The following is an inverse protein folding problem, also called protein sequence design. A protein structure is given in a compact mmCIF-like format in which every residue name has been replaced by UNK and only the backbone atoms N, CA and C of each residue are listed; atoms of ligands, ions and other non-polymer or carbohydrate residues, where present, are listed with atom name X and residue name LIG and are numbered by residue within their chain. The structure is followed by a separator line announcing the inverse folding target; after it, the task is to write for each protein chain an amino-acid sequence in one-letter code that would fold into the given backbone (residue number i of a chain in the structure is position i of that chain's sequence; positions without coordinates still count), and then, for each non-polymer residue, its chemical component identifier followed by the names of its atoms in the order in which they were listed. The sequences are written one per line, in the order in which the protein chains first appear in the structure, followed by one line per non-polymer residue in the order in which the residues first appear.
data_IF_875992443992
#
_entry.id   IF_875992443992
#
_cell.length_a   1.000
_cell.length_b   1.000
_cell.length_c   1.000
_cell.angle_alpha   90.00
_cell.angle_beta   90.00
_cell.angle_gamma   90.00
#
_symmetry.space_group_name_H-M   'P 1'
#
loop_
_entity.id
_entity.type
_entity.pdbx_description
1 polymer ?
#
# COMPACT_ATOMS: atom_id res chain seq x y z
N UNK A 1 -9.42 -26.30 8.40
CA UNK A 1 -8.20 -24.99 9.38
C UNK A 1 -6.93 -24.48 8.42
N UNK A 2 -6.86 -23.34 7.71
CA UNK A 2 -5.83 -22.86 6.84
C UNK A 2 -4.54 -23.29 7.80
N UNK A 3 -4.00 -22.83 9.20
CA UNK A 3 -3.37 -22.98 10.35
C UNK A 3 -2.51 -24.36 10.27
N UNK A 4 -3.78 -25.27 10.46
CA UNK A 4 -3.34 -26.75 10.16
C UNK A 4 -2.74 -27.30 8.76
N UNK A 5 -3.00 -26.54 7.59
CA UNK A 5 -2.22 -27.28 6.57
C UNK A 5 -1.23 -26.26 6.31
N UNK A 6 -1.40 -25.21 6.71
CA UNK A 6 0.34 -24.48 6.94
C UNK A 6 1.33 -25.33 7.72
N UNK A 7 1.03 -25.18 8.59
CA UNK A 7 2.10 -25.97 9.68
C UNK A 7 2.57 -27.65 9.16
N UNK A 8 1.08 -28.70 8.91
CA UNK A 8 1.87 -29.43 8.15
C UNK A 8 2.95 -29.52 6.98
N UNK A 9 2.26 -28.25 6.33
CA UNK A 9 3.00 -28.37 5.13
C UNK A 9 4.42 -27.59 4.67
N UNK A 10 4.52 -26.36 5.85
CA UNK A 10 5.95 -25.97 6.19
C UNK A 10 6.74 -25.69 7.63
N UNK A 11 6.69 -27.05 7.96
CA UNK A 11 6.90 -27.06 9.69
C UNK A 11 8.06 -26.11 9.98
N UNK A 12 9.06 -26.10 9.16
CA UNK A 12 10.15 -24.67 9.66
C UNK A 12 10.26 -23.49 9.52
N UNK A 13 8.54 -23.59 9.14
CA UNK A 13 8.16 -21.72 9.04
C UNK A 13 7.38 -20.89 10.45
N UNK A 14 7.58 -20.52 11.28
CA UNK A 14 6.69 -19.69 11.72
C UNK A 14 5.91 -19.21 11.39
N UNK A 15 4.45 -19.98 11.08
CA UNK A 15 3.38 -19.17 10.52
C UNK A 15 2.04 -19.39 11.10
N UNK A 16 2.24 -19.04 12.64
CA UNK A 16 1.56 -18.84 13.62
C UNK A 16 1.13 -17.27 13.45
N UNK A 17 -0.58 -17.15 13.75
CA UNK A 17 -0.90 -15.48 14.25
C UNK A 17 -2.12 -15.15 14.79
N UNK A 18 -2.25 -14.87 15.89
CA UNK A 18 -3.18 -14.38 16.89
C UNK A 18 -4.49 -13.66 15.98
N UNK A 19 -4.27 -12.34 15.43
CA UNK A 19 -4.77 -11.51 14.50
C UNK A 19 -4.60 -11.57 13.51
N UNK A 20 -6.01 -10.75 12.85
CA UNK A 20 -6.23 -10.46 11.47
C UNK A 20 -6.29 -8.96 11.39
N UNK A 21 -5.32 -8.67 10.13
CA UNK A 21 -5.39 -6.80 10.13
C UNK A 21 -5.78 -6.81 8.41
N UNK A 22 -6.96 -6.12 8.18
CA UNK A 22 -7.11 -6.11 6.31
C UNK A 22 -6.24 -4.87 6.11
N UNK A 23 -5.68 -4.98 5.28
CA UNK A 23 -4.76 -3.66 4.44
C UNK A 23 -5.28 -2.95 3.21
N UNK A 24 -5.69 -2.19 2.79
CA UNK A 24 -6.39 -1.72 1.35
C UNK A 24 -5.72 -0.51 0.99
N UNK A 25 -4.84 -0.85 -0.15
CA UNK A 25 -3.76 -0.18 -0.66
C UNK A 25 -4.50 0.09 -1.84
N UNK A 26 -3.64 1.39 -2.17
CA UNK A 26 -4.76 1.95 -3.63
C UNK A 26 -4.29 3.32 -4.51
N UNK A 27 -4.02 3.50 -5.22
CA UNK A 27 -4.15 4.68 -5.81
C UNK A 27 -5.13 5.89 -5.93
N UNK A 28 -4.69 7.14 -5.47
CA UNK A 28 -5.65 8.01 -5.83
C UNK A 28 -5.60 9.18 -6.09
N UNK A 29 -7.13 9.15 -6.94
CA UNK A 29 -7.07 10.86 -7.98
C UNK A 29 -7.93 11.72 -7.12
N UNK A 30 -7.28 13.04 -7.55
CA UNK A 30 -8.18 13.87 -6.80
C UNK A 30 -8.79 14.71 -8.11
N UNK A 31 -8.86 14.00 -8.82
CA UNK A 31 -9.93 14.58 -9.98
C UNK A 31 -10.65 13.43 -10.00
N UNK A 32 -12.00 13.94 -10.49
CA UNK A 32 -13.27 13.01 -10.60
C UNK A 32 -13.24 12.23 -11.90
N UNK A 33 -13.81 10.98 -11.81
CA UNK A 33 -13.45 10.00 -12.82
C UNK A 33 -13.72 9.79 -13.49
N UNK A 34 -15.26 10.47 -14.28
CA UNK A 34 -15.59 11.41 -15.59
C UNK A 34 -14.81 12.39 -16.27
N UNK A 35 -14.41 13.25 -16.14
CA UNK A 35 -12.60 14.02 -16.19
C UNK A 35 -11.96 13.22 -16.52
N UNK A 36 -10.95 12.38 -16.10
CA UNK A 36 -10.22 11.44 -16.51
C UNK A 36 -10.50 10.47 -17.25
N UNK A 37 -11.97 10.07 -17.49
CA UNK A 37 -12.20 8.99 -18.29
C UNK A 37 -12.30 9.64 -19.72
N UNK A 38 -12.54 11.05 -19.36
CA UNK A 38 -12.95 11.92 -21.08
C UNK A 38 -11.22 12.29 -21.52
N UNK A 39 -10.38 12.35 -20.47
CA UNK A 39 -9.19 12.68 -20.53
C UNK A 39 -8.61 11.31 -21.74
N UNK A 40 -8.99 10.32 -20.96
CA UNK A 40 -8.52 9.13 -21.52
C UNK A 40 -9.11 8.61 -22.95
N UNK A 41 -10.38 8.77 -23.42
CA UNK A 41 -10.78 8.78 -24.57
C UNK A 41 -10.83 9.57 -25.38
N UNK A 42 -9.83 10.58 -25.02
CA UNK A 42 -9.84 11.68 -26.06
C UNK A 42 -8.38 11.57 -27.08
N UNK A 43 -8.68 11.54 -27.95
CA UNK A 43 -7.99 11.22 -29.53
C UNK A 43 -6.62 12.37 -29.45
N UNK A 44 -7.24 13.64 -29.29
CA UNK A 44 -6.19 15.01 -29.37
C UNK A 44 -5.28 14.68 -28.10
N UNK A 45 -5.41 14.04 -26.80
CA UNK A 45 -4.89 13.44 -25.81
C UNK A 45 -3.74 11.87 -26.06
N UNK A 46 -4.06 11.47 -27.11
CA UNK A 46 -3.36 10.26 -27.29
C UNK A 46 -3.45 9.47 -26.52
N UNK A 47 -4.66 9.04 -25.62
CA UNK A 47 -5.10 7.68 -25.48
C UNK A 47 -4.43 7.74 -23.88
N UNK A 48 -3.94 8.92 -23.31
CA UNK A 48 -2.84 9.05 -22.36
C UNK A 48 -3.54 8.23 -20.86
N UNK A 49 -3.12 7.23 -20.27
CA UNK A 49 -3.82 6.76 -19.06
C UNK A 49 -3.44 7.54 -18.02
N UNK A 50 -4.70 7.95 -17.23
CA UNK A 50 -4.29 8.76 -15.98
C UNK A 50 -3.66 8.07 -15.20
N UNK A 51 -2.31 9.26 -14.37
CA UNK A 51 -1.75 8.86 -13.61
C UNK A 51 -1.80 9.43 -12.13
N UNK A 52 -2.34 9.02 -11.38
CA UNK A 52 -2.88 9.55 -10.17
C UNK A 52 -1.88 10.03 -9.43
N UNK A 53 -2.32 11.36 -8.66
CA UNK A 53 -1.54 12.19 -7.73
C UNK A 53 -1.23 11.81 -6.07
N UNK A 54 -2.07 10.41 -5.75
CA UNK A 54 -1.09 10.02 -4.53
C UNK A 54 -1.48 8.35 -4.18
N UNK A 55 -1.73 7.69 -3.45
CA UNK A 55 -2.40 6.63 -3.14
C UNK A 55 -2.80 6.62 -1.46
N UNK A 56 -3.44 5.69 -0.88
CA UNK A 56 -4.12 5.44 0.32
C UNK A 56 -3.73 4.53 0.61
N UNK A 57 -3.62 4.24 2.63
CA UNK A 57 -3.37 3.19 3.02
C UNK A 57 -4.73 3.09 3.77
N UNK A 58 -5.39 1.97 4.14
CA UNK A 58 -6.96 1.82 4.36
C UNK A 58 -7.70 3.30 4.12
N UNK A 59 -7.45 4.39 2.73
CA UNK A 59 -8.36 5.05 2.73
C UNK A 59 -8.03 6.84 3.28
N UNK A 60 -6.36 6.48 3.69
CA UNK A 60 -5.90 7.55 4.87
C UNK A 60 -4.23 8.20 4.04
N UNK A 61 -4.03 8.82 3.53
CA UNK A 61 -2.45 9.58 3.90
C UNK A 61 -2.74 11.26 3.82
N UNK A 62 -1.38 11.81 4.07
CA UNK A 62 -0.88 13.05 3.86
C UNK A 62 -0.68 13.30 2.74
N UNK A 63 -0.61 14.08 1.98
CA UNK A 63 -0.56 14.41 1.05
C UNK A 63 -0.08 15.85 0.68
N UNK A 64 1.39 16.46 0.45
CA UNK A 64 1.76 17.49 0.40
C UNK A 64 1.38 18.47 -0.87
N UNK A 65 0.84 19.47 -0.58
CA UNK A 65 0.48 20.50 -1.52
C UNK A 65 1.54 21.56 -2.19
N UNK A 66 2.86 21.46 -1.88
CA UNK A 66 3.64 22.32 -2.69
C UNK A 66 4.09 21.73 -3.65
N UNK A 67 4.27 20.75 -4.62
CA UNK A 67 4.02 20.29 -5.64
C UNK A 67 2.78 20.84 -6.60
N UNK A 68 1.68 20.51 -6.00
CA UNK A 68 0.70 21.30 -6.83
C UNK A 68 0.34 22.99 -6.94
N UNK A 69 1.31 22.96 -5.96
CA UNK A 69 1.02 24.62 -5.82
C UNK A 69 2.20 24.96 -7.14
N UNK A 70 3.11 24.61 -7.38
CA UNK A 70 4.41 24.58 -7.82
C UNK A 70 3.79 24.67 -9.44
N UNK A 71 3.10 23.81 -9.75
CA UNK A 71 2.08 23.13 -10.78
C UNK A 71 1.01 24.17 -11.91
N UNK A 72 0.30 24.44 -10.52
CA UNK A 72 -0.33 25.50 -10.97
C UNK A 72 -1.96 24.54 -10.15
N UNK A 73 -1.28 23.21 -10.25
CA UNK A 73 -2.91 22.30 -9.94
C UNK A 73 -3.52 22.65 -8.99
N UNK A 74 -4.90 22.62 -8.64
CA UNK A 74 -5.73 23.34 -7.43
C UNK A 74 -5.11 21.92 -6.10
N UNK A 75 -4.65 22.34 -4.71
CA UNK A 75 -4.57 21.74 -3.57
C UNK A 75 -5.68 21.78 -3.09
N UNK A 76 -6.33 20.50 -2.54
CA UNK A 76 -7.70 20.24 -1.47
C UNK A 76 -7.30 21.27 -0.49
N UNK A 77 -6.16 21.09 0.22
CA UNK A 77 -5.79 21.46 1.59
C UNK A 77 -6.29 23.70 1.46
N UNK A 78 -6.36 23.68 0.40
CA UNK A 78 -6.61 25.24 0.29
C UNK A 78 -5.23 26.10 0.81
N UNK A 79 -4.95 26.83 1.67
CA UNK A 79 -3.95 27.22 2.38
C UNK A 79 -2.86 26.98 3.07
N UNK A 80 -3.23 25.30 3.55
CA UNK A 80 -2.44 24.61 4.37
C UNK A 80 -1.39 23.89 3.18
N UNK A 81 -0.59 23.34 3.69
CA UNK A 81 0.96 22.59 2.99
C UNK A 81 0.50 21.25 3.04
N UNK A 82 -0.35 20.58 3.47
CA UNK A 82 -0.58 19.45 3.67
C UNK A 82 -2.04 19.22 3.97
N UNK A 83 -2.43 17.97 3.53
CA UNK A 83 -3.82 17.70 3.45
C UNK A 83 -3.72 15.79 4.12
N UNK A 84 -4.74 15.68 4.94
CA UNK A 84 -4.86 14.42 5.05
C UNK A 84 -4.62 13.66 6.68
N UNK A 85 -4.53 12.61 6.58
CA UNK A 85 -3.78 12.20 8.11
C UNK A 85 -3.63 10.80 7.60
N UNK A 86 -2.08 9.94 8.30
CA UNK A 86 -2.08 8.88 8.68
C UNK A 86 -2.99 7.88 8.92
N UNK A 87 -3.05 6.70 8.67
CA UNK A 87 -3.86 5.66 9.64
C UNK A 87 -2.99 5.04 10.59
N UNK A 88 -3.34 5.03 11.24
CA UNK A 88 -2.27 4.23 13.03
C UNK A 88 -2.60 3.17 12.63
N UNK A 89 -1.63 1.90 13.32
CA UNK A 89 -1.71 0.51 13.20
C UNK A 89 -1.70 0.31 15.01
N UNK A 90 -1.93 -0.18 16.40
CA UNK A 90 -1.79 -0.27 17.20
C UNK A 90 -1.57 -1.95 17.28
N UNK A 91 -0.44 -2.05 17.49
CA UNK A 91 0.34 -3.79 17.31
C UNK A 91 0.46 -4.32 18.66
N UNK A 92 -0.03 -4.91 19.50
CA UNK A 92 0.74 -5.55 20.71
C UNK A 92 2.11 -6.04 20.18
N UNK A 93 2.93 -5.88 21.54
CA UNK A 93 4.45 -6.56 21.15
C UNK A 93 4.30 -8.60 21.52
N UNK A 94 3.29 -8.74 22.15
CA UNK A 94 3.22 -10.27 22.40
C UNK A 94 2.03 -11.43 21.64
N UNK A 95 1.74 -10.20 20.56
CA UNK A 95 0.69 -10.83 19.59
C UNK A 95 1.81 -11.28 18.41
N UNK A 96 1.38 -12.10 17.28
CA UNK A 96 1.70 -12.06 15.73
C UNK A 96 0.38 -11.73 15.26
N UNK A 97 0.74 -10.87 14.03
CA UNK A 97 -0.29 -10.59 12.93
C UNK A 97 -0.06 -11.03 11.48
N UNK A 98 -1.07 -11.43 10.86
CA UNK A 98 -1.73 -11.63 9.55
C UNK A 98 -2.15 -10.21 9.01
N UNK A 99 -1.20 -9.81 7.97
CA UNK A 99 -1.57 -8.93 7.03
C UNK A 99 -2.46 -9.45 6.06
N UNK A 100 -3.66 -9.17 5.51
CA UNK A 100 -4.31 -9.42 4.60
C UNK A 100 -4.44 -8.27 3.46
N UNK A 101 -3.32 -8.06 2.57
CA UNK A 101 -2.77 -7.05 1.57
C UNK A 101 -3.99 -7.38 0.26
N UNK A 102 -4.56 -6.06 0.21
CA UNK A 102 -5.09 -6.53 -0.85
C UNK A 102 -4.86 -4.69 -1.70
N UNK A 103 -4.74 -4.45 -3.04
CA UNK A 103 -4.43 -3.74 -3.95
C UNK A 103 -5.58 -3.61 -4.85
N UNK A 104 -6.62 -2.17 -4.32
CA UNK A 104 -7.69 -1.78 -4.48
C UNK A 104 -7.73 -0.68 -5.58
N UNK A 105 -6.62 -0.49 -5.65
CA UNK A 105 -6.17 0.71 -6.68
C UNK A 105 -6.57 0.19 -7.99
N UNK A 106 -6.53 1.14 -9.43
CA UNK A 106 -7.37 0.90 -10.48
C UNK A 106 -6.22 0.89 -11.37
N UNK A 107 -4.92 1.20 -11.26
CA UNK A 107 -3.76 1.51 -12.54
C UNK A 107 -2.63 1.22 -11.70
N UNK A 108 -1.94 1.69 -10.47
CA UNK A 108 -1.02 1.69 -9.78
C UNK A 108 -0.40 0.11 -9.41
N UNK A 109 0.87 -0.36 -9.61
CA UNK A 109 1.73 -1.38 -9.17
C UNK A 109 2.05 -0.84 -7.26
N UNK A 110 2.07 -1.48 -6.86
CA UNK A 110 2.44 -0.61 -5.51
C UNK A 110 3.26 -1.72 -4.64
N UNK A 111 4.48 -1.48 -4.36
CA UNK A 111 5.33 -2.18 -3.30
C UNK A 111 5.07 -1.88 -2.20
N UNK A 112 4.74 -2.91 -1.11
CA UNK A 112 4.40 -2.97 0.54
C UNK A 112 5.49 -3.37 1.37
N UNK A 113 5.76 -2.75 2.35
CA UNK A 113 6.84 -3.08 3.51
C UNK A 113 6.47 -2.32 4.22
N UNK A 114 7.22 -2.95 5.47
CA UNK A 114 6.90 -2.34 6.96
C UNK A 114 8.27 -2.19 7.75
N UNK A 115 9.11 -1.20 7.79
CA UNK A 115 10.38 -0.55 8.16
C UNK A 115 10.59 -1.70 9.31
N UNK A 116 11.81 -1.82 9.79
CA UNK A 116 11.97 -2.76 10.93
C UNK A 116 11.42 -4.03 10.84
N UNK A 117 10.63 -4.39 9.69
CA UNK A 117 9.46 -6.23 10.09
C UNK A 117 10.39 -6.72 8.66
N UNK A 118 10.10 -7.92 8.66
CA UNK A 118 10.05 -9.02 7.58
C UNK A 118 8.46 -9.49 7.80
N UNK A 119 8.66 -10.26 6.76
CA UNK A 119 6.99 -10.51 6.48
C UNK A 119 7.27 -12.48 5.70
N UNK A 120 6.52 -13.39 6.14
CA UNK A 120 6.38 -14.83 5.41
C UNK A 120 5.00 -14.70 4.34
N UNK A 121 5.12 -14.27 3.42
CA UNK A 121 4.09 -14.85 2.52
C UNK A 121 3.01 -16.34 2.69
N UNK A 122 2.06 -16.36 3.10
CA UNK A 122 1.22 -17.76 3.30
C UNK A 122 0.07 -17.74 2.53
N UNK A 123 -0.70 -17.15 1.77
CA UNK A 123 -1.14 -16.79 0.82
C UNK A 123 -1.25 -16.10 -0.52
N UNK A 124 -1.60 -16.73 -1.68
CA UNK A 124 -1.66 -15.47 -2.86
C UNK A 124 -2.88 -15.65 -3.78
N UNK A 125 -3.75 -14.69 -3.70
CA UNK A 125 -5.12 -14.66 -4.39
C UNK A 125 -6.23 -15.31 -3.70
N UNK A 126 -6.18 -15.91 -2.74
CA UNK A 126 -6.60 -16.61 -1.61
C UNK A 126 -6.78 -18.35 -1.92
N UNK A 127 -5.08 -18.05 -2.21
CA UNK A 127 -4.37 -19.98 -2.50
C UNK A 127 -3.70 -19.96 -1.44
N UNK A 128 -3.50 -20.73 -0.39
CA UNK A 128 -2.29 -21.16 0.15
C UNK A 128 -0.95 -21.13 -0.59
N UNK A 129 -0.02 -20.71 -0.77
CA UNK A 129 1.22 -21.01 -1.03
C UNK A 129 2.21 -21.81 -0.11
N UNK A 130 3.67 -22.26 -0.33
CA UNK A 130 4.45 -22.10 0.10
C UNK A 130 5.07 -21.07 0.86
N UNK A 131 5.19 -20.69 1.76
CA UNK A 131 5.69 -19.92 2.88
C UNK A 131 7.10 -19.54 2.08
N UNK A 132 7.38 -18.18 2.24
CA UNK A 132 8.52 -17.55 1.29
C UNK A 132 8.64 -16.19 2.37
N UNK A 133 10.18 -16.34 3.12
CA UNK A 133 10.36 -14.92 3.57
C UNK A 133 10.74 -13.80 2.79
N UNK A 134 10.28 -12.49 2.85
CA UNK A 134 10.15 -11.48 2.19
C UNK A 134 10.76 -9.71 3.05
N UNK A 135 11.13 -9.12 2.49
CA UNK A 135 11.08 -7.32 3.33
C UNK A 135 10.05 -6.78 2.67
N UNK A 136 9.69 -6.54 1.26
CA UNK A 136 8.76 -5.92 0.57
C UNK A 136 8.16 -7.10 -0.74
N UNK A 137 6.88 -6.49 -0.94
CA UNK A 137 5.82 -7.31 -2.10
C UNK A 137 5.36 -6.47 -3.02
N UNK A 138 5.52 -6.49 -4.03
CA UNK A 138 4.52 -5.94 -5.12
C UNK A 138 3.62 -6.69 -5.00
N UNK A 139 2.57 -5.91 -5.37
CA UNK A 139 1.18 -6.00 -5.18
C UNK A 139 0.76 -4.89 -6.60
N UNK A 140 0.14 -5.88 -7.85
CA UNK A 140 -0.40 -4.90 -8.91
C UNK A 140 -2.33 -5.10 -8.42
N UNK A 141 -2.78 -4.31 -9.00
CA UNK A 141 -4.12 -4.17 -9.02
C UNK A 141 -4.77 -5.06 -8.93
N UNK A 142 -5.77 -5.69 -8.12
CA UNK A 142 -7.00 -6.92 -7.89
C UNK A 142 -5.91 -7.95 -7.34
N UNK A 143 -4.73 -7.89 -6.90
CA UNK A 143 -4.04 -8.79 -6.04
C UNK A 143 -3.94 -8.81 -4.74
N UNK A 144 -4.26 -10.10 -3.93
CA UNK A 144 -4.58 -9.68 -2.54
C UNK A 144 -3.10 -11.24 -1.89
N UNK A 145 -2.37 -10.54 -1.12
CA UNK A 145 -1.63 -11.46 -0.37
C UNK A 145 -2.00 -11.34 1.12
N UNK A 146 -2.00 -12.49 1.81
CA UNK A 146 -2.14 -12.99 3.52
C UNK A 146 -0.41 -13.06 3.57
N UNK A 147 0.15 -12.45 4.41
CA UNK A 147 1.84 -12.37 5.10
C UNK A 147 1.24 -12.38 7.04
N UNK A 148 2.56 -12.90 7.34
CA UNK A 148 2.85 -12.92 8.81
C UNK A 148 4.09 -12.22 8.88
N UNK A 149 3.39 -11.16 9.74
CA UNK A 149 4.63 -9.86 10.35
C UNK A 149 5.19 -10.27 11.38
N UNK A 150 6.60 -10.40 11.19
CA UNK A 150 7.84 -10.60 12.07
C UNK A 150 8.64 -9.35 12.59
N UNK A 151 8.59 -9.18 13.89
CA UNK A 151 8.88 -7.90 14.33
C UNK A 151 11.03 -7.97 14.33
N UNK A 152 11.75 -7.16 13.91
CA UNK A 152 13.01 -7.28 14.18
C UNK A 152 13.03 -7.18 15.95
N UNK A 153 13.61 -8.26 16.67
CA UNK A 153 13.55 -7.66 18.17
C UNK A 153 14.21 -6.19 18.72
N UNK A 154 14.89 -5.68 17.36
CA UNK A 154 15.70 -4.70 17.92
C UNK A 154 15.36 -3.43 17.96
N UNK A 155 13.78 -3.22 17.81
CA UNK A 155 12.49 -2.66 16.74
C UNK A 155 11.58 -2.41 18.38
N UNK A 156 11.71 -3.14 19.48
CA UNK A 156 11.29 -2.57 20.41
C UNK A 156 10.78 -1.34 20.79
N UNK A 157 9.58 -1.15 21.09
CA UNK A 157 9.26 0.09 21.70
C UNK A 157 8.97 1.39 20.18
N UNK A 158 9.00 1.28 18.92
CA UNK A 158 9.50 2.19 17.62
C UNK A 158 8.00 2.04 17.41
N UNK A 159 7.35 3.77 17.24
CA UNK A 159 6.99 3.80 15.94
C UNK A 159 7.60 3.68 14.89
N UNK A 160 7.06 2.50 13.39
CA UNK A 160 7.65 2.28 12.19
C UNK A 160 6.69 3.37 11.41
N UNK A 161 6.90 3.16 10.06
CA UNK A 161 6.54 3.42 8.93
C UNK A 161 6.36 2.20 8.23
N UNK A 162 4.47 2.00 8.06
CA UNK A 162 4.27 0.65 6.69
C UNK A 162 4.42 1.44 6.03
N UNK A 163 4.69 0.97 4.52
CA UNK A 163 5.40 1.87 3.27
C UNK A 163 4.39 1.16 2.19
N UNK A 164 3.65 2.05 1.35
CA UNK A 164 3.09 1.60 0.20
C UNK A 164 3.67 2.57 -0.83
N UNK A 165 4.78 1.78 -1.55
CA UNK A 165 5.26 2.75 -2.86
C UNK A 165 4.58 2.60 -4.21
N UNK A 166 3.87 3.49 -4.86
CA UNK A 166 3.43 3.61 -6.29
C UNK A 166 4.70 3.35 -7.03
N UNK A 167 4.61 2.47 -8.19
CA UNK A 167 5.50 2.24 -9.05
C UNK A 167 5.60 3.19 -10.10
N UNK A 168 6.30 4.73 -10.30
CA UNK A 168 5.73 5.46 -10.89
C UNK A 168 6.66 4.71 -12.42
N UNK A 169 7.51 4.34 -12.20
CA UNK A 169 8.14 3.98 -13.63
C UNK A 169 7.19 3.09 -14.29
N UNK A 170 5.80 2.77 -13.68
CA UNK A 170 4.77 1.65 -14.81
C UNK A 170 4.29 2.39 -15.67
N UNK A 171 4.13 4.27 -15.40
CA UNK A 171 3.36 4.76 -16.27
C UNK A 171 3.71 5.20 -17.59
N UNK A 172 2.78 5.37 -18.56
CA UNK A 172 3.52 5.69 -19.74
C UNK A 172 4.18 7.24 -19.54
N UNK A 173 2.90 8.12 -18.72
CA UNK A 173 3.83 9.48 -18.64
C UNK A 173 4.27 10.03 -17.36
N UNK A 174 4.83 10.78 -17.03
CA UNK A 174 4.99 11.34 -16.03
C UNK A 174 4.08 12.57 -15.44
N UNK A 175 3.07 12.04 -13.84
CA UNK A 175 2.78 13.04 -13.46
C UNK A 175 3.50 14.11 -12.32
N UNK A 176 3.76 15.75 -12.30
CA UNK A 176 4.42 16.38 -11.49
C UNK A 176 4.22 15.97 -10.55
N UNK A 177 3.19 15.92 -10.30
CA UNK A 177 2.19 15.89 -8.39
C UNK A 177 2.18 14.51 -7.82
N UNK A 178 2.43 13.93 -8.54
CA UNK A 178 2.24 12.67 -8.06
C UNK A 178 3.72 12.25 -7.13
N UNK A 179 3.17 12.04 -5.61
CA UNK A 179 3.43 11.36 -4.65
C UNK A 179 3.63 10.07 -4.50
N UNK A 180 4.07 9.13 -4.58
CA UNK A 180 4.63 7.89 -4.69
C UNK A 180 4.69 7.35 -3.60
N UNK A 181 4.80 8.28 -2.25
CA UNK A 181 5.56 7.45 -1.15
C UNK A 181 4.00 7.38 -0.14
N UNK A 182 3.15 6.69 -0.09
CA UNK A 182 2.18 6.52 0.81
C UNK A 182 2.84 5.81 2.04
N UNK A 183 2.56 5.92 3.11
CA UNK A 183 2.76 5.66 4.63
C UNK A 183 1.75 5.76 5.00
N UNK A 184 1.73 4.82 6.49
CA UNK A 184 0.63 4.62 7.89
C UNK A 184 1.44 4.39 8.62
N UNK A 185 1.23 4.34 10.00
CA UNK A 185 2.31 4.55 11.66
C UNK A 185 1.74 3.12 12.19
N UNK A 186 2.64 2.12 12.59
CA UNK A 186 2.85 1.09 13.43
C UNK A 186 3.26 1.94 14.66
N UNK A 187 2.43 1.50 15.91
CA UNK A 187 2.60 1.54 16.97
C UNK A 187 2.95 0.33 17.89
#
# INVERSE_FOLDING_TARGET
DERKVLKERAPTFDTHWDEEIPIALGDHFHKMSPESLAKYVSIVLGEAEPVPESGLINGRHIFSCDMARYTGVPCPAGDKDEVGEYTEFHLRHDKQYRLRLVNVGSIADITFSVDGHTMTVIEADGTLVEPMHVHRIPISPGQRYSVILHREPSMKDSRVWMRAELQGECFKYMNPVLDPFIKAIVV
#
